data_IF_005677657454
#
_entry.id   IF_005677657454
#
_cell.length_a   1.000
_cell.length_b   1.000
_cell.length_c   1.000
_cell.angle_alpha   90.00
_cell.angle_beta   90.00
_cell.angle_gamma   90.00
#
_symmetry.space_group_name_H-M   'P 1'
#
loop_
_entity.id
_entity.type
_entity.pdbx_description
1 polymer ?
#
# COMPACT_ATOMS: atom_id res chain seq x y z
N UNK A 1 -25.78 14.31 5.95
CA UNK A 1 -25.13 14.27 4.29
C UNK A 1 -23.85 13.44 4.77
N UNK A 2 -23.17 12.54 4.15
CA UNK A 2 -21.88 11.51 4.26
C UNK A 2 -20.95 12.59 4.57
N UNK A 3 -20.26 12.42 6.22
CA UNK A 3 -19.13 13.26 6.11
C UNK A 3 -18.27 13.03 4.72
N UNK A 4 -18.02 13.74 4.14
CA UNK A 4 -16.50 13.60 2.01
C UNK A 4 -15.26 13.00 3.04
N UNK A 5 -14.73 12.94 4.41
CA UNK A 5 -13.74 12.98 4.48
C UNK A 5 -13.47 12.12 5.36
N UNK A 6 -14.39 10.53 5.28
CA UNK A 6 -13.76 9.63 6.50
C UNK A 6 -13.20 8.71 5.76
N UNK A 7 -12.27 8.25 6.76
CA UNK A 7 -11.70 6.48 5.91
C UNK A 7 -12.81 5.73 5.83
N UNK A 8 -12.81 4.63 5.12
CA UNK A 8 -13.73 3.73 4.91
C UNK A 8 -12.91 2.34 4.22
N UNK A 9 -13.46 1.17 4.89
CA UNK A 9 -13.18 -0.27 4.96
C UNK A 9 -14.13 -0.50 4.06
N UNK A 10 -14.33 -1.07 3.36
CA UNK A 10 -14.29 -1.91 2.22
C UNK A 10 -14.47 -3.27 1.98
N UNK A 11 -15.37 -3.98 2.54
CA UNK A 11 -15.60 -5.88 1.86
C UNK A 11 -15.18 -5.70 0.63
N UNK A 12 -14.70 -6.01 -0.68
CA UNK A 12 -14.82 -6.34 -1.45
C UNK A 12 -15.62 -7.19 -2.45
N UNK A 13 -15.92 -8.45 -0.93
CA UNK A 13 -16.71 -9.86 -1.63
C UNK A 13 -17.97 -9.48 -1.54
N UNK A 14 -18.40 -9.02 -0.39
CA UNK A 14 -19.70 -8.76 0.44
C UNK A 14 -19.97 -7.34 0.01
N UNK A 15 -19.55 -6.67 -0.73
CA UNK A 15 -19.60 -5.17 -0.85
C UNK A 15 -20.02 -4.27 0.46
N UNK A 16 -19.78 -5.00 1.31
CA UNK A 16 -20.39 -3.59 2.98
C UNK A 16 -19.32 -3.34 3.53
N UNK A 17 -19.61 -1.47 3.87
CA UNK A 17 -18.54 -0.82 4.41
C UNK A 17 -19.03 -0.06 5.51
N UNK A 18 -17.86 0.19 5.86
CA UNK A 18 -17.79 0.87 7.58
C UNK A 18 -17.13 1.95 7.36
N UNK A 19 -17.43 3.02 7.35
CA UNK A 19 -16.60 4.49 7.82
C UNK A 19 -16.25 4.96 8.86
N UNK A 20 -15.26 4.95 8.92
CA UNK A 20 -14.45 4.90 10.39
C UNK A 20 -14.08 6.92 10.33
N UNK A 21 -15.28 6.90 11.40
CA UNK A 21 -14.91 8.77 11.83
C UNK A 21 -14.06 9.32 12.62
N UNK A 22 -13.33 10.08 12.07
CA UNK A 22 -12.04 10.46 12.64
C UNK A 22 -12.46 12.48 12.83
N UNK A 23 -12.44 13.62 13.90
CA UNK A 23 -12.49 14.57 13.59
C UNK A 23 -11.38 15.33 12.76
N UNK A 24 -12.21 15.82 12.06
CA UNK A 24 -10.72 16.78 11.01
C UNK A 24 -9.44 17.50 11.54
N UNK A 25 -9.92 17.49 12.97
CA UNK A 25 -8.63 18.72 13.72
C UNK A 25 -7.34 17.74 14.29
N UNK A 26 -7.84 16.05 13.97
CA UNK A 26 -6.47 15.28 14.34
C UNK A 26 -6.52 14.41 13.74
N UNK A 27 -6.86 14.74 12.31
CA UNK A 27 -6.24 13.60 10.81
C UNK A 27 -4.76 14.09 10.51
N UNK A 28 -4.28 13.04 10.05
CA UNK A 28 -2.75 13.57 8.82
C UNK A 28 -3.52 14.37 7.78
N UNK A 29 -2.28 15.07 7.37
CA UNK A 29 -2.53 16.08 6.13
C UNK A 29 -2.52 14.72 4.95
N UNK A 30 -2.13 15.15 3.91
CA UNK A 30 -1.81 13.89 2.90
C UNK A 30 -1.82 14.61 1.52
N UNK A 31 -0.48 14.14 0.82
CA UNK A 31 -0.01 14.78 -0.35
C UNK A 31 -0.28 13.46 -1.49
N UNK A 32 0.18 13.91 -2.48
CA UNK A 32 0.37 13.07 -3.70
C UNK A 32 1.46 13.48 -4.48
N UNK A 33 1.67 12.50 -5.05
CA UNK A 33 3.23 12.77 -5.89
C UNK A 33 3.36 12.01 -6.81
N UNK A 34 2.84 12.70 -8.31
CA UNK A 34 2.80 11.98 -9.49
C UNK A 34 4.59 11.99 -9.90
N UNK A 35 5.23 10.62 -9.87
CA UNK A 35 6.22 10.45 -9.94
C UNK A 35 6.39 9.90 -11.66
N UNK A 36 5.16 10.73 -12.79
CA UNK A 36 5.41 10.29 -14.23
C UNK A 36 5.94 8.83 -14.76
N UNK A 37 5.85 7.88 -14.00
CA UNK A 37 6.96 6.69 -13.95
C UNK A 37 5.65 5.99 -15.62
N UNK A 38 6.36 5.60 -16.15
CA UNK A 38 5.95 5.00 -17.11
C UNK A 38 4.76 3.52 -16.37
N UNK A 39 3.63 3.34 -16.90
CA UNK A 39 2.77 2.12 -16.79
C UNK A 39 3.52 0.89 -16.73
N UNK A 40 3.60 -0.12 -15.48
CA UNK A 40 4.68 -1.34 -15.25
C UNK A 40 4.38 -2.28 -16.86
N UNK A 41 5.34 -3.03 -16.97
CA UNK A 41 5.18 -3.87 -17.85
C UNK A 41 4.39 -5.06 -17.23
N UNK A 42 3.67 -5.14 -16.23
CA UNK A 42 2.84 -6.40 -16.10
C UNK A 42 1.47 -5.64 -15.79
N UNK A 43 0.67 -5.26 -16.64
CA UNK A 43 -0.57 -4.83 -16.27
C UNK A 43 -1.62 -5.66 -15.28
N UNK A 44 -2.18 -4.96 -14.87
CA UNK A 44 -3.79 -5.18 -14.13
C UNK A 44 -4.28 -6.86 -14.44
N UNK A 45 -4.52 -7.17 -15.83
CA UNK A 45 -5.07 -8.35 -15.85
C UNK A 45 -3.66 -9.30 -15.91
N UNK A 46 -2.70 -9.43 -16.02
CA UNK A 46 -1.74 -10.67 -15.71
C UNK A 46 -1.42 -10.72 -14.33
N UNK A 47 -1.44 -9.61 -13.25
CA UNK A 47 -1.57 -9.52 -12.03
C UNK A 47 -2.80 -10.24 -11.10
N UNK A 48 -3.74 -10.28 -11.96
CA UNK A 48 -4.87 -11.06 -11.52
C UNK A 48 -5.32 -12.34 -11.91
N UNK A 49 -4.05 -12.97 -13.25
CA UNK A 49 -4.64 -14.48 -14.00
C UNK A 49 -3.24 -15.23 -12.73
N UNK A 50 -2.02 -14.49 -12.75
CA UNK A 50 -1.26 -14.56 -11.33
C UNK A 50 -1.81 -15.10 -10.46
N UNK A 51 -2.57 -14.16 -9.60
CA UNK A 51 -3.57 -14.68 -8.33
C UNK A 51 -4.44 -15.85 -8.52
N UNK A 52 -4.94 -15.90 -9.53
CA UNK A 52 -5.74 -17.02 -9.59
C UNK A 52 -5.40 -18.17 -9.80
N UNK A 53 -4.04 -18.12 -10.44
CA UNK A 53 -2.88 -19.22 -10.61
C UNK A 53 -2.30 -19.74 -9.19
N UNK A 54 -1.98 -18.91 -8.33
CA UNK A 54 -1.62 -19.18 -6.68
C UNK A 54 -2.90 -19.83 -6.41
N UNK A 55 -4.37 -19.26 -6.44
CA UNK A 55 -5.50 -19.93 -5.92
C UNK A 55 -5.73 -21.30 -6.30
N UNK A 56 -5.57 -21.50 -7.13
CA UNK A 56 -5.90 -22.58 -7.76
C UNK A 56 -5.14 -23.81 -7.51
N UNK A 57 -3.89 -23.63 -7.47
CA UNK A 57 -2.65 -24.69 -6.71
C UNK A 57 -2.90 -24.78 -5.55
N UNK A 58 -3.16 -23.84 -4.98
CA UNK A 58 -3.36 -24.07 -3.05
C UNK A 58 -4.85 -24.88 -2.92
N UNK A 59 -6.37 -25.00 -4.06
CA UNK A 59 -7.00 -25.55 -3.58
C UNK A 59 -6.89 -27.08 -4.31
N UNK A 60 -5.63 -27.21 -5.30
CA UNK A 60 -5.53 -28.86 -6.04
C UNK A 60 -4.71 -29.36 -4.76
N UNK A 61 -4.29 -28.63 -4.11
CA UNK A 61 -3.21 -28.92 -2.99
C UNK A 61 -4.50 -29.35 -1.56
N UNK A 62 -3.52 -28.58 -0.29
CA UNK A 62 -3.65 -29.06 1.30
C UNK A 62 -4.99 -27.74 1.36
N UNK A 63 -5.37 -27.06 0.31
CA UNK A 63 -6.31 -26.04 1.24
C UNK A 63 -7.81 -26.19 -0.13
N UNK A 64 -8.18 -27.54 -0.46
CA UNK A 64 -9.32 -27.48 -1.00
C UNK A 64 -10.58 -27.26 -0.60
N UNK A 65 -10.28 -26.65 0.41
CA UNK A 65 -11.93 -26.05 1.15
C UNK A 65 -11.67 -24.52 1.08
N UNK A 66 -10.77 -23.75 0.09
CA UNK A 66 -10.27 -22.51 0.53
C UNK A 66 -11.31 -21.63 -0.50
N UNK A 67 -11.95 -20.91 -0.71
CA UNK A 67 -13.10 -20.01 -1.14
C UNK A 67 -12.21 -18.34 -1.93
N UNK A 68 -11.65 -18.07 -1.48
CA UNK A 68 -10.61 -16.87 -1.58
C UNK A 68 -8.92 -17.10 -0.88
N UNK A 69 -8.01 -16.04 -1.57
CA UNK A 69 -6.94 -15.91 -0.56
C UNK A 69 -7.16 -15.29 0.63
N UNK A 70 -8.04 -14.84 0.66
CA UNK A 70 -8.24 -13.82 2.11
C UNK A 70 -8.78 -14.84 3.01
N UNK A 71 -9.43 -16.15 2.82
CA UNK A 71 -9.78 -17.04 4.00
C UNK A 71 -8.44 -17.80 4.49
N UNK A 72 -7.15 -17.61 3.90
CA UNK A 72 -6.47 -17.98 4.49
C UNK A 72 -5.58 -16.79 5.70
N UNK A 73 -5.87 -18.05 6.92
CA UNK A 73 -4.77 -17.50 7.68
C UNK A 73 -3.86 -17.64 7.98
N UNK A 74 -3.04 -16.45 9.04
CA UNK A 74 -1.30 -16.20 9.01
C UNK A 74 -1.17 -17.58 9.51
N UNK A 75 -1.58 -18.24 10.35
CA UNK A 75 -0.38 -19.30 10.95
C UNK A 75 -0.81 -21.13 9.31
N UNK A 76 -1.12 -20.67 8.61
CA UNK A 76 -1.11 -21.41 7.46
C UNK A 76 -0.38 -21.11 6.50
N UNK A 77 -0.03 -19.59 6.51
CA UNK A 77 0.60 -19.41 5.30
C UNK A 77 1.82 -19.79 5.08
N UNK A 78 2.73 -20.13 6.20
CA UNK A 78 4.16 -20.97 6.09
C UNK A 78 3.75 -22.45 4.99
N UNK A 79 2.74 -22.70 5.70
CA UNK A 79 2.36 -24.33 5.40
C UNK A 79 1.82 -24.08 3.63
N UNK A 80 1.15 -22.87 3.53
CA UNK A 80 0.74 -22.51 1.67
C UNK A 80 1.74 -22.23 1.09
N UNK A 81 2.75 -21.76 1.32
CA UNK A 81 3.68 -21.26 0.93
C UNK A 81 5.01 -22.44 0.15
N UNK A 82 4.69 -23.48 1.23
CA UNK A 82 5.71 -24.72 0.53
C UNK A 82 4.95 -25.63 -0.30
N UNK A 83 3.56 -25.48 -0.36
CA UNK A 83 2.97 -26.10 -1.77
C UNK A 83 3.18 -25.59 -2.73
N UNK A 84 3.36 -24.19 -3.44
CA UNK A 84 3.68 -24.07 -4.17
C UNK A 84 5.12 -23.58 -4.76
N UNK A 85 5.53 -23.62 -6.13
CA UNK A 85 6.57 -23.49 -7.09
C UNK A 85 7.52 -22.12 -6.45
N UNK A 86 8.52 -21.96 -5.79
CA UNK A 86 9.31 -21.03 -5.50
C UNK A 86 8.97 -19.52 -6.21
N UNK A 87 8.83 -20.06 -7.42
CA UNK A 87 8.49 -18.45 -8.03
C UNK A 87 7.24 -17.62 -7.73
N UNK A 88 6.01 -18.21 -6.86
CA UNK A 88 5.11 -17.88 -6.83
C UNK A 88 4.62 -17.83 -5.24
N UNK A 89 5.58 -18.26 -4.67
CA UNK A 89 5.51 -17.77 -2.94
C UNK A 89 5.67 -16.33 -2.38
N UNK A 90 6.52 -14.99 -3.28
CA UNK A 90 6.40 -13.93 -2.95
C UNK A 90 4.95 -12.88 -3.70
N UNK A 91 4.34 -13.63 -4.55
CA UNK A 91 2.95 -12.96 -4.70
C UNK A 91 2.10 -13.89 -3.43
N UNK A 92 2.31 -15.11 -3.02
CA UNK A 92 0.93 -15.63 -2.21
C UNK A 92 1.29 -14.55 -0.43
N UNK A 93 2.70 -14.55 -0.26
CA UNK A 93 2.98 -13.69 0.65
C UNK A 93 2.69 -12.36 0.55
N UNK A 94 2.34 -11.56 -0.72
CA UNK A 94 1.76 -9.87 -0.54
C UNK A 94 0.59 -9.96 -0.44
N UNK A 95 -0.46 -10.88 -1.36
CA UNK A 95 -1.63 -11.08 -1.18
C UNK A 95 -2.57 -11.26 0.39
N UNK A 96 -2.06 -12.53 0.74
CA UNK A 96 -2.46 -12.26 2.43
C UNK A 96 -2.02 -11.60 3.51
N UNK A 97 -0.76 -11.06 3.09
CA UNK A 97 -0.13 -9.83 4.32
C UNK A 97 -0.68 -9.01 4.55
N UNK A 98 -1.23 -8.61 2.63
CA UNK A 98 -1.91 -7.00 2.37
C UNK A 98 -2.99 -6.94 2.87
N UNK A 99 -4.20 -7.95 2.44
CA UNK A 99 -5.54 -8.05 3.44
C UNK A 99 -5.13 -8.18 5.40
N UNK A 100 -4.44 -8.54 5.78
CA UNK A 100 -4.02 -8.07 7.12
C UNK A 100 -3.37 -6.96 7.36
N UNK A 101 -2.78 -5.94 6.70
CA UNK A 101 -2.24 -4.58 7.19
C UNK A 101 -3.71 -4.22 6.73
N UNK A 102 -4.37 -4.11 6.05
CA UNK A 102 -6.01 -3.62 5.97
C UNK A 102 -6.46 -3.24 7.44
N UNK A 103 -6.36 -4.20 8.04
CA UNK A 103 -7.37 -4.54 9.63
C UNK A 103 -6.14 -3.73 10.70
N UNK A 104 -4.53 -3.97 10.33
CA UNK A 104 -4.41 -3.19 11.46
C UNK A 104 -4.21 -1.72 11.22
N UNK A 105 -4.63 -0.99 9.96
CA UNK A 105 -4.69 0.54 9.39
C UNK A 105 -6.12 0.36 10.08
N UNK A 106 -7.44 -0.02 9.91
CA UNK A 106 -8.38 0.13 10.79
C UNK A 106 -8.18 0.37 12.17
N UNK A 107 -7.56 -0.82 12.59
CA UNK A 107 -7.37 -0.10 14.23
C UNK A 107 -6.31 0.70 14.54
N UNK A 108 -5.23 1.01 13.78
CA UNK A 108 -4.15 2.40 13.44
C UNK A 108 -5.41 3.66 13.53
N UNK A 109 -6.15 3.56 12.38
CA UNK A 109 -7.25 4.87 11.94
C UNK A 109 -8.11 5.09 13.91
N UNK A 110 -8.78 4.19 14.02
CA UNK A 110 -9.75 4.30 15.23
C UNK A 110 -8.71 4.65 16.65
N UNK A 111 -7.96 4.33 16.82
CA UNK A 111 -7.08 4.75 17.62
C UNK A 111 -6.32 6.26 17.44
N UNK A 112 -6.38 6.64 16.01
CA UNK A 112 -5.17 7.69 15.99
C UNK A 112 -3.98 7.80 16.32
N UNK A 113 -3.56 6.40 15.77
CA UNK A 113 -2.05 6.27 15.90
C UNK A 113 -1.83 6.14 14.24
N UNK A 114 -1.11 7.46 14.04
CA UNK A 114 -0.46 7.82 12.92
C UNK A 114 0.82 7.17 12.54
N UNK A 115 1.14 7.31 13.72
CA UNK A 115 2.59 6.70 13.82
C UNK A 115 2.50 5.50 12.58
N UNK A 116 1.55 4.50 13.36
CA UNK A 116 1.78 3.08 12.96
C UNK A 116 0.68 3.60 11.42
N UNK A 117 0.26 3.86 10.99
CA UNK A 117 -0.82 3.93 9.71
C UNK A 117 0.36 4.02 8.78
N UNK A 118 1.73 5.12 9.41
CA UNK A 118 2.52 5.64 8.39
C UNK A 118 3.56 4.17 8.34
N UNK A 119 4.09 3.34 9.32
CA UNK A 119 4.67 2.32 9.54
C UNK A 119 3.97 0.85 8.27
N UNK A 120 3.00 0.91 8.37
CA UNK A 120 2.21 0.11 7.49
C UNK A 120 1.83 0.64 6.21
N UNK A 121 1.76 2.00 5.59
CA UNK A 121 2.37 2.81 4.57
C UNK A 121 3.38 2.09 3.89
N UNK A 122 4.59 2.46 4.59
CA UNK A 122 5.65 1.69 4.48
C UNK A 122 6.22 0.57 4.41
N UNK A 123 5.89 0.19 4.79
CA UNK A 123 5.43 -1.88 5.11
C UNK A 123 4.85 -2.47 3.46
N UNK A 124 3.54 -1.77 3.31
CA UNK A 124 2.69 -2.11 2.39
C UNK A 124 3.60 -2.03 1.04
N UNK A 125 4.27 -0.73 0.79
CA UNK A 125 5.28 -0.54 0.06
C UNK A 125 6.62 -1.05 -0.28
N UNK A 126 7.15 -1.88 0.94
CA UNK A 126 7.99 -2.60 0.93
C UNK A 126 7.74 -4.17 0.00
N UNK A 127 6.38 -4.24 0.55
CA UNK A 127 5.73 -5.64 -0.05
C UNK A 127 5.25 -5.90 -1.12
N UNK A 128 5.12 -4.13 -2.06
CA UNK A 128 5.14 -4.55 -3.34
C UNK A 128 5.93 -4.35 -4.34
N UNK A 129 6.99 -3.65 -3.69
CA UNK A 129 8.78 -3.80 -4.12
C UNK A 129 9.02 -5.29 -4.17
N UNK A 130 8.94 -6.02 -3.09
CA UNK A 130 9.94 -7.17 -2.71
C UNK A 130 8.87 -8.09 -3.20
N UNK A 131 7.80 -8.05 -2.89
CA UNK A 131 6.68 -9.68 -3.30
C UNK A 131 6.07 -9.62 -4.30
N UNK A 132 5.58 -8.39 -4.31
CA UNK A 132 4.31 -7.88 -5.83
C UNK A 132 5.41 -7.74 -6.89
N UNK A 133 6.70 -7.05 -6.58
CA UNK A 133 7.72 -6.62 -7.88
C UNK A 133 6.99 -5.23 -9.17
N UNK A 134 6.00 -4.54 -8.01
CA UNK A 134 4.77 -3.74 -9.57
C UNK A 134 5.73 -2.13 -8.95
N UNK A 135 6.77 -1.48 -8.13
CA UNK A 135 7.34 -0.22 -8.01
C UNK A 135 8.19 0.08 -8.57
N UNK A 136 8.73 1.28 -9.44
CA UNK A 136 9.66 1.13 -9.89
C UNK A 136 10.98 2.46 -8.79
N UNK A 137 12.17 2.39 -9.30
CA UNK A 137 12.98 3.21 -8.62
C UNK A 137 12.77 4.70 -7.65
N UNK A 138 11.70 5.18 -8.92
CA UNK A 138 11.73 6.52 -8.52
C UNK A 138 10.56 6.78 -7.42
N UNK A 139 9.10 5.58 -7.60
CA UNK A 139 8.59 5.21 -6.68
C UNK A 139 9.07 5.03 -5.42
N UNK A 140 10.02 3.88 -5.30
CA UNK A 140 10.86 3.74 -3.85
C UNK A 140 11.50 4.95 -3.24
N UNK A 141 12.57 5.75 -4.25
CA UNK A 141 13.13 7.42 -4.17
C UNK A 141 11.87 7.83 -2.97
N UNK A 142 10.66 8.39 -3.40
CA UNK A 142 9.87 8.93 -2.77
C UNK A 142 9.50 8.90 -1.55
N UNK A 143 9.40 6.85 -1.37
CA UNK A 143 9.33 6.44 -0.56
C UNK A 143 10.02 6.50 0.71
N UNK A 144 11.54 6.75 0.67
CA UNK A 144 13.01 6.76 1.15
C UNK A 144 12.70 7.97 1.94
N UNK A 145 12.61 9.18 0.63
CA UNK A 145 12.77 10.27 1.36
C UNK A 145 11.88 10.39 2.57
N UNK A 146 10.13 9.93 1.99
CA UNK A 146 9.30 10.08 2.82
C UNK A 146 9.59 9.55 4.58
N UNK A 147 10.84 8.49 4.70
CA UNK A 147 10.94 7.78 5.67
C UNK A 147 12.23 8.52 6.91
N UNK A 148 13.22 9.13 5.91
CA UNK A 148 14.27 10.45 6.19
C UNK A 148 13.74 11.30 7.37
N UNK A 149 12.52 11.62 6.14
CA UNK A 149 11.50 12.95 6.78
C UNK A 149 10.40 12.81 8.06
N UNK A 150 10.78 11.36 8.77
CA UNK A 150 9.84 11.45 9.60
C UNK A 150 10.06 11.90 11.03
N UNK A 151 11.03 12.57 11.24
CA UNK A 151 11.36 13.06 12.70
C UNK A 151 10.71 14.42 12.15
N UNK A 152 10.41 14.98 10.89
CA UNK A 152 9.55 16.40 10.61
C UNK A 152 8.34 15.96 10.85
N UNK A 153 7.93 15.27 10.75
CA UNK A 153 5.78 14.85 11.29
C UNK A 153 5.68 14.43 9.83
N UNK A 154 6.75 14.06 8.70
CA UNK A 154 5.95 12.39 7.64
C UNK A 154 5.46 11.26 8.55
N UNK A 155 4.35 10.71 8.72
CA UNK A 155 4.29 9.36 9.11
C UNK A 155 4.73 8.24 8.00
N UNK A 156 4.30 8.53 6.84
CA UNK A 156 4.78 7.22 5.66
C UNK A 156 4.53 7.68 4.43
N UNK A 157 4.77 7.30 3.48
CA UNK A 157 4.16 6.82 2.70
C UNK A 157 4.02 5.46 1.96
N UNK A 158 3.15 5.29 0.50
CA UNK A 158 3.06 4.19 -0.35
C UNK A 158 2.22 4.77 -1.47
N UNK A 159 3.08 3.89 -2.75
CA UNK A 159 2.28 3.81 -4.17
C UNK A 159 0.91 3.13 -3.54
N UNK A 160 -0.08 4.29 -4.67
CA UNK A 160 -1.55 4.19 -4.33
C UNK A 160 -1.95 4.31 -6.45
N UNK A 161 -2.90 3.41 -6.18
CA UNK A 161 -3.72 3.34 -7.65
C UNK A 161 -2.84 2.34 -8.40
N UNK A 162 -2.55 2.41 -9.89
CA UNK A 162 -2.17 1.41 -10.74
C UNK A 162 -0.60 1.74 -11.18
N UNK A 163 0.10 2.52 -10.28
CA UNK A 163 1.42 3.15 -10.35
C UNK A 163 1.06 4.58 -10.88
N UNK A 164 2.53 5.21 -10.88
CA UNK A 164 2.45 7.00 -10.90
C UNK A 164 2.41 7.89 -10.03
N UNK A 165 1.64 7.17 -8.84
CA UNK A 165 1.28 8.00 -7.63
C UNK A 165 1.51 7.45 -6.16
N UNK A 166 2.36 8.51 -5.39
CA UNK A 166 2.77 8.06 -4.22
C UNK A 166 1.80 8.64 -3.11
N UNK A 167 0.86 8.23 -2.42
CA UNK A 167 0.32 8.72 -1.23
C UNK A 167 1.39 8.95 -0.13
N UNK A 168 1.53 10.23 0.53
CA UNK A 168 2.57 10.70 1.44
C UNK A 168 1.11 11.11 2.43
N UNK A 169 1.54 10.38 3.73
CA UNK A 169 0.91 10.93 5.45
C UNK A 169 1.36 12.21 6.38
N UNK A 170 1.42 13.06 7.09
CA UNK A 170 1.79 13.97 7.61
C UNK A 170 1.31 14.65 8.89
N UNK A 171 2.13 14.98 9.47
CA UNK A 171 1.45 15.77 10.41
C UNK A 171 0.58 17.03 9.53
N UNK A 172 -0.14 17.95 10.10
CA UNK A 172 -0.64 19.00 9.17
C UNK A 172 0.22 20.43 9.44
N UNK A 173 0.16 20.45 8.25
CA UNK A 173 1.59 21.61 7.67
C UNK A 173 2.98 21.13 7.72
N UNK A 174 3.28 19.94 7.82
CA UNK A 174 4.33 19.31 7.62
C UNK A 174 4.92 18.97 5.79
N UNK A 175 3.81 18.78 5.09
CA UNK A 175 4.33 17.88 3.99
C UNK A 175 4.51 19.31 3.02
N UNK A 176 4.39 20.89 2.92
CA UNK A 176 4.56 21.67 2.60
C UNK A 176 6.41 22.02 2.31
N UNK A 177 7.33 21.34 3.65
CA UNK A 177 8.58 21.64 3.67
C UNK A 177 9.41 20.16 3.01
N UNK A 178 8.64 18.81 3.62
CA UNK A 178 8.88 17.89 2.20
C UNK A 178 8.76 17.60 0.78
N UNK A 179 7.75 18.33 0.25
CA UNK A 179 7.58 18.69 -1.08
C UNK A 179 8.54 19.40 -1.99
N UNK A 180 9.04 20.70 -0.88
CA UNK A 180 10.19 21.06 -1.13
C UNK A 180 11.28 20.61 -1.33
N UNK A 181 11.46 19.95 -0.45
CA UNK A 181 12.56 18.98 -0.58
C UNK A 181 12.99 18.04 -1.46
N UNK A 182 11.80 17.31 -1.58
CA UNK A 182 11.58 16.54 -3.11
C UNK A 182 11.64 16.61 -4.02
N UNK A 183 11.60 18.02 -4.64
CA UNK A 183 11.59 18.56 -5.32
C UNK A 183 13.15 19.11 -5.43
N UNK A 184 14.05 19.02 -4.62
CA UNK A 184 15.14 19.87 -4.63
C UNK A 184 16.48 18.51 -4.88
N UNK A 185 15.55 17.38 -4.24
CA UNK A 185 16.19 16.12 -4.08
C UNK A 185 16.11 15.41 -5.27
N UNK A 186 15.26 15.50 -6.32
CA UNK A 186 14.85 14.81 -7.40
C UNK A 186 15.50 13.89 -7.78
N UNK A 187 15.57 12.87 -8.18
CA UNK A 187 16.87 12.26 -9.11
C UNK A 187 17.08 12.62 -10.43
N UNK A 188 17.92 12.50 -10.91
CA UNK A 188 18.62 13.17 -12.50
C UNK A 188 18.07 12.42 -13.38
N UNK A 189 17.71 11.02 -12.84
CA UNK A 189 17.76 10.15 -14.40
C UNK A 189 15.90 10.33 -14.20
N UNK A 190 15.31 10.95 -13.77
CA UNK A 190 13.79 10.51 -13.68
C UNK A 190 13.45 11.37 -15.09
N UNK A 191 12.17 11.44 -15.88
CA UNK A 191 11.98 11.56 -17.24
C UNK A 191 11.31 12.94 -16.99
N UNK A 192 10.67 13.85 -15.74
CA UNK A 192 10.12 14.40 -15.69
C UNK A 192 10.35 15.04 -14.09
N UNK A 193 9.72 16.07 -13.89
CA UNK A 193 9.75 16.84 -12.40
C UNK A 193 8.28 16.38 -11.93
N UNK A 194 8.50 16.12 -10.88
CA UNK A 194 7.11 15.72 -9.95
C UNK A 194 5.73 16.94 -9.64
N UNK A 195 4.77 16.10 -10.31
CA UNK A 195 3.39 16.78 -10.03
C UNK A 195 3.34 16.61 -8.57
N UNK A 196 3.24 17.44 -7.55
CA UNK A 196 2.52 17.86 -6.36
C UNK A 196 1.18 18.01 -5.73
N UNK A 197 0.33 17.33 -5.38
CA UNK A 197 -0.89 17.99 -4.35
C UNK A 197 -0.91 17.78 -2.88
N UNK A 198 -1.51 18.95 -2.29
CA UNK A 198 -1.86 18.47 -0.96
C UNK A 198 -3.64 18.69 -0.98
N UNK A 199 -4.29 17.65 -0.37
CA UNK A 199 -5.23 17.04 -0.03
C UNK A 199 -6.36 17.67 0.99
#
# INVERSE_FOLDING_TARGET
MKNPQAFILVDTETHEHLSLDVPDRIRPEWALVNTATEKLKTGRAARKQWSLEIFDRLQQKKFSMLNSLRDLEHRDLENALHTLPRKMRPGLRYLVTENRRVQRMVVAIRKRDWQLMGALLKMSHASRRDDWMITSPIEDFVVEEAERFSLEGVYGATQTGEGSFILVAGQPLTLPAFLDHLRRSWPAQASKTPETFIL
#
